data_IF_963004720931
#
_entry.id   IF_963004720931
#
_cell.length_a   1.000
_cell.length_b   1.000
_cell.length_c   1.000
_cell.angle_alpha   90.00
_cell.angle_beta   90.00
_cell.angle_gamma   90.00
#
_symmetry.space_group_name_H-M   'P 1'
#
loop_
_entity.id
_entity.type
_entity.pdbx_description
1 polymer ?
#
# COMPACT_ATOMS: atom_id res chain seq x y z
N UNK A 1 21.76 14.11 13.27
CA UNK A 1 20.24 14.46 12.08
C UNK A 1 19.97 14.01 10.83
N UNK A 2 18.54 13.82 10.48
CA UNK A 2 18.49 12.85 9.57
C UNK A 2 18.88 13.86 8.30
N UNK A 3 18.68 12.52 7.46
CA UNK A 3 19.26 13.00 5.40
C UNK A 3 18.38 13.76 5.35
N UNK A 4 18.82 14.47 4.33
CA UNK A 4 18.17 15.12 3.30
C UNK A 4 17.67 14.42 2.09
N UNK A 5 16.09 14.05 2.29
CA UNK A 5 15.53 13.23 1.16
C UNK A 5 14.77 14.21 0.39
N UNK A 6 15.22 13.51 -0.79
CA UNK A 6 14.96 14.19 -2.31
C UNK A 6 13.29 13.50 -3.08
N UNK A 7 12.99 12.88 -2.08
CA UNK A 7 11.19 12.02 -2.03
C UNK A 7 10.59 12.84 -1.85
N UNK A 8 10.01 14.28 -1.22
CA UNK A 8 9.72 14.88 -0.17
C UNK A 8 9.72 15.99 -1.02
N UNK A 9 9.35 16.16 -2.38
CA UNK A 9 9.40 17.49 -3.48
C UNK A 9 7.97 18.33 -3.09
N UNK A 10 7.79 19.65 -3.36
CA UNK A 10 7.19 20.61 -3.86
C UNK A 10 5.88 20.40 -5.19
N UNK A 11 4.69 19.88 -4.00
CA UNK A 11 3.61 19.07 -5.42
C UNK A 11 2.72 20.63 -4.79
N UNK A 12 2.81 21.13 -6.55
CA UNK A 12 1.25 22.32 -6.83
C UNK A 12 -0.38 21.69 -6.52
N UNK A 13 -0.82 22.42 -6.00
CA UNK A 13 -2.43 22.08 -5.94
C UNK A 13 -2.76 21.47 -6.94
N UNK A 14 -2.85 22.24 -8.13
CA UNK A 14 -3.52 21.49 -9.40
C UNK A 14 -2.78 19.80 -9.83
N UNK A 15 -2.00 19.54 -9.40
CA UNK A 15 -1.99 17.99 -9.36
C UNK A 15 -2.52 17.65 -8.03
N UNK A 16 -3.17 16.35 -8.07
CA UNK A 16 -3.84 15.84 -7.12
C UNK A 16 -2.92 14.70 -7.05
N UNK A 17 -3.28 14.45 -5.38
CA UNK A 17 -2.27 13.67 -4.64
C UNK A 17 -2.78 11.77 -5.42
N UNK A 18 -2.77 11.55 -6.46
CA UNK A 18 -2.53 10.57 -6.97
C UNK A 18 -0.95 10.08 -7.60
N UNK A 19 -0.10 9.57 -7.08
CA UNK A 19 1.38 9.26 -7.39
C UNK A 19 1.26 7.70 -8.18
N UNK A 20 2.46 7.99 -9.62
CA UNK A 20 2.38 7.26 -10.74
C UNK A 20 3.65 7.72 -10.74
N UNK A 21 4.61 6.63 -11.63
CA UNK A 21 5.57 7.06 -12.86
C UNK A 21 5.75 5.90 -13.49
N UNK A 22 5.61 6.31 -14.99
CA UNK A 22 5.87 5.69 -16.29
C UNK A 22 7.52 4.40 -15.92
N UNK A 23 8.14 4.81 -15.03
CA UNK A 23 9.04 4.00 -14.68
C UNK A 23 8.58 2.94 -13.70
N UNK A 24 7.19 2.62 -13.40
CA UNK A 24 6.76 1.40 -12.20
C UNK A 24 6.55 0.53 -12.93
N UNK A 25 6.49 0.39 -14.09
CA UNK A 25 6.59 -1.20 -14.99
C UNK A 25 7.64 -2.08 -14.82
N UNK A 26 7.56 -3.52 -14.53
CA UNK A 26 8.70 -3.69 -14.96
C UNK A 26 8.67 -4.41 -16.11
N UNK A 27 9.52 -4.63 -16.88
CA UNK A 27 9.78 -5.02 -18.24
C UNK A 27 11.41 -5.57 -18.57
N UNK A 28 11.11 -7.12 -18.67
CA UNK A 28 11.93 -7.74 -19.64
C UNK A 28 11.94 -8.50 -20.04
N UNK A 29 11.82 -7.88 -21.39
CA UNK A 29 12.10 -8.42 -22.33
C UNK A 29 10.62 -9.33 -23.10
N UNK A 30 9.76 -9.29 -22.40
CA UNK A 30 8.53 -9.83 -22.36
C UNK A 30 8.35 -11.43 -21.74
N UNK A 31 9.78 -11.86 -20.47
CA UNK A 31 9.74 -12.73 -19.85
C UNK A 31 8.87 -12.26 -18.48
N UNK A 32 8.68 -11.16 -18.79
CA UNK A 32 7.54 -10.54 -17.25
C UNK A 32 5.97 -11.34 -17.35
N UNK A 33 6.00 -11.59 -18.50
CA UNK A 33 4.75 -12.00 -18.85
C UNK A 33 4.80 -13.52 -18.66
N UNK A 34 5.18 -14.18 -18.10
CA UNK A 34 5.44 -15.65 -17.38
C UNK A 34 5.19 -15.27 -15.42
N UNK A 35 5.32 -14.11 -15.18
CA UNK A 35 5.09 -14.54 -13.77
C UNK A 35 3.56 -13.70 -13.92
N UNK A 36 3.20 -14.50 -12.73
CA UNK A 36 1.40 -14.50 -12.55
C UNK A 36 1.10 -12.84 -12.45
N UNK A 37 1.88 -12.17 -11.54
CA UNK A 37 1.89 -10.24 -11.53
C UNK A 37 1.97 -9.77 -13.17
N UNK A 38 0.65 -9.15 -13.13
CA UNK A 38 0.97 -8.07 -14.03
C UNK A 38 2.01 -6.66 -14.13
N UNK A 39 2.80 -7.25 -14.21
CA UNK A 39 4.23 -5.84 -14.27
C UNK A 39 3.50 -4.85 -15.59
N UNK A 40 2.64 -4.45 -15.80
CA UNK A 40 2.11 -3.29 -16.72
C UNK A 40 0.77 -2.89 -15.91
N UNK A 41 0.60 -3.77 -14.85
CA UNK A 41 -0.45 -2.96 -14.00
C UNK A 41 -1.18 -1.57 -13.84
N UNK A 42 0.25 -0.43 -12.96
CA UNK A 42 -0.02 0.50 -12.74
C UNK A 42 -0.24 1.62 -14.23
N UNK A 43 0.60 1.16 -15.11
CA UNK A 43 0.24 2.17 -16.23
C UNK A 43 -1.09 1.87 -16.98
N UNK A 44 -1.98 0.88 -17.23
CA UNK A 44 -3.08 0.44 -17.34
C UNK A 44 -4.58 0.70 -16.67
N UNK A 45 -3.93 1.28 -15.12
CA UNK A 45 -4.54 1.85 -14.67
C UNK A 45 -5.25 3.53 -14.81
N UNK A 46 -3.49 3.71 -14.83
CA UNK A 46 -3.56 4.93 -14.93
C UNK A 46 -4.01 5.81 -16.60
N UNK A 47 -4.25 4.71 -17.39
CA UNK A 47 -4.55 4.91 -18.65
C UNK A 47 -5.66 4.77 -18.83
N UNK A 48 -6.91 3.85 -17.95
CA UNK A 48 -8.21 4.01 -17.59
C UNK A 48 -8.76 5.21 -17.26
N UNK A 49 -8.19 5.95 -16.28
CA UNK A 49 -8.16 6.97 -15.25
C UNK A 49 -8.18 8.59 -16.32
N UNK A 50 -7.37 8.29 -17.30
CA UNK A 50 -7.15 9.39 -18.36
C UNK A 50 -8.35 9.10 -19.57
N UNK A 51 -8.68 8.13 -20.09
CA UNK A 51 -9.76 7.59 -20.79
C UNK A 51 -11.24 8.24 -20.27
N UNK A 52 -11.33 7.77 -18.96
CA UNK A 52 -12.32 8.15 -18.05
C UNK A 52 -12.31 9.77 -18.09
N UNK A 53 -11.55 10.50 -18.33
CA UNK A 53 -11.45 12.36 -18.30
C UNK A 53 -11.04 12.14 -16.91
N UNK A 54 -10.99 11.36 -15.60
CA UNK A 54 -10.50 12.08 -14.35
C UNK A 54 -9.22 12.53 -14.62
N UNK A 55 -8.58 11.90 -15.04
CA UNK A 55 -6.72 12.85 -14.99
C UNK A 55 -6.12 13.00 -16.28
N UNK A 56 -5.25 13.76 -15.97
CA UNK A 56 -4.65 14.51 -17.67
C UNK A 56 -2.90 14.06 -16.57
N UNK A 57 -2.02 14.20 -17.65
CA UNK A 57 -0.81 13.45 -17.63
C UNK A 57 -0.27 14.85 -16.48
N UNK A 58 -0.86 16.37 -16.63
CA UNK A 58 -0.71 17.76 -15.75
C UNK A 58 -1.10 17.44 -14.42
N UNK A 59 -2.26 16.63 -14.18
CA UNK A 59 -2.62 16.49 -12.49
C UNK A 59 -2.07 15.51 -11.94
N UNK A 60 -0.90 14.42 -12.41
CA UNK A 60 -0.56 13.59 -12.14
C UNK A 60 0.71 13.69 -11.23
N UNK A 61 1.45 12.75 -9.69
CA UNK A 61 2.34 13.50 -8.72
C UNK A 61 3.62 12.37 -9.74
N UNK A 62 4.38 12.93 -10.25
CA UNK A 62 5.55 11.99 -10.74
C UNK A 62 6.09 10.89 -9.18
N UNK A 63 6.13 9.49 -9.41
CA UNK A 63 7.04 9.54 -7.90
C UNK A 63 8.64 9.40 -8.53
N UNK A 64 9.05 9.64 -7.45
CA UNK A 64 10.68 9.42 -7.71
C UNK A 64 11.52 7.98 -6.71
N UNK A 65 12.53 7.57 -6.98
CA UNK A 65 13.35 6.83 -7.54
C UNK A 65 13.49 7.09 -5.88
N UNK A 66 13.65 6.41 -4.83
CA UNK A 66 14.40 6.20 -3.49
C UNK A 66 15.96 5.92 -3.39
N UNK A 67 16.20 6.85 -3.04
CA UNK A 67 17.92 6.81 -2.61
C UNK A 67 18.44 5.45 -1.97
N UNK A 68 19.56 5.00 -1.84
CA UNK A 68 20.36 4.39 -0.91
C UNK A 68 19.90 5.19 0.45
N UNK A 69 20.16 6.07 1.08
CA UNK A 69 20.11 6.73 2.04
C UNK A 69 18.29 6.69 2.67
N UNK A 70 17.21 6.78 1.46
CA UNK A 70 16.06 6.62 2.01
C UNK A 70 15.67 5.57 2.33
N UNK A 71 16.20 4.41 1.81
CA UNK A 71 16.48 2.80 1.93
C UNK A 71 16.85 2.79 3.29
N UNK A 72 18.09 3.11 3.34
CA UNK A 72 18.73 2.77 4.73
C UNK A 72 18.15 3.19 6.49
N UNK A 73 16.77 4.35 6.10
CA UNK A 73 16.31 4.06 6.98
C UNK A 73 15.51 3.21 7.77
N UNK A 74 15.02 2.42 6.89
CA UNK A 74 14.15 1.09 7.49
C UNK A 74 15.19 -0.05 7.07
N UNK A 75 15.60 -0.12 6.05
CA UNK A 75 16.48 -1.43 5.73
C UNK A 75 18.22 -1.50 5.96
N UNK A 76 18.51 -2.65 6.81
CA UNK A 76 19.52 -3.00 7.23
C UNK A 76 21.01 -2.71 5.96
N UNK A 77 22.10 -2.37 6.03
CA UNK A 77 23.05 -2.52 5.11
C UNK A 77 23.28 -3.73 4.71
N UNK A 78 23.00 -4.34 5.84
CA UNK A 78 23.18 -6.07 4.84
C UNK A 78 22.51 -6.34 3.51
N UNK A 79 21.09 -5.62 4.24
CA UNK A 79 19.62 -6.63 3.33
C UNK A 79 19.81 -5.57 1.84
N UNK A 80 20.12 -4.41 2.01
CA UNK A 80 20.65 -3.68 1.08
C UNK A 80 21.70 -3.96 -0.10
N UNK A 81 22.56 -4.70 1.06
CA UNK A 81 24.20 -5.52 -0.05
C UNK A 81 23.56 -7.08 -0.76
N UNK A 82 22.50 -7.59 0.01
CA UNK A 82 22.00 -8.48 -0.58
C UNK A 82 21.20 -8.79 -1.84
N UNK A 83 20.45 -7.70 -2.12
CA UNK A 83 19.77 -7.47 -3.49
C UNK A 83 20.73 -6.77 -4.39
N UNK A 84 22.08 -6.70 -4.18
CA UNK A 84 23.31 -6.60 -4.95
C UNK A 84 23.49 -7.77 -5.98
N UNK A 85 22.65 -9.13 -5.47
CA UNK A 85 23.19 -10.48 -6.08
C UNK A 85 21.45 -10.79 -7.14
N UNK A 86 22.16 -11.23 -7.96
CA UNK A 86 20.34 -11.46 -8.95
C UNK A 86 19.85 -12.96 -8.73
N UNK A 87 20.84 -13.56 -7.56
CA UNK A 87 19.96 -14.44 -7.00
C UNK A 87 19.05 -14.33 -6.13
N UNK A 88 18.96 -13.32 -5.42
CA UNK A 88 18.71 -12.68 -3.89
C UNK A 88 17.39 -12.11 -4.50
N UNK A 89 17.63 -11.48 -5.80
CA UNK A 89 16.59 -10.65 -6.28
C UNK A 89 15.32 -11.90 -6.55
N UNK A 90 16.28 -12.74 -7.73
CA UNK A 90 15.03 -13.43 -7.76
C UNK A 90 14.43 -14.21 -7.24
N UNK A 91 15.21 -14.98 -6.33
CA UNK A 91 14.59 -15.78 -5.42
C UNK A 91 13.33 -14.67 -4.09
N UNK A 92 12.94 -13.54 -4.07
CA UNK A 92 12.12 -12.93 -3.73
C UNK A 92 11.44 -13.06 -4.70
N UNK A 93 11.33 -12.35 -5.83
CA UNK A 93 10.58 -11.88 -6.97
C UNK A 93 10.05 -13.10 -7.33
N UNK A 94 10.18 -14.52 -7.53
CA UNK A 94 10.23 -15.95 -7.70
C UNK A 94 10.07 -15.48 -9.40
N UNK A 95 11.04 -14.87 -9.89
CA UNK A 95 11.25 -15.31 -11.23
C UNK A 95 12.46 -15.98 -11.47
N UNK A 96 12.97 -17.48 -11.44
CA UNK A 96 14.21 -17.42 -11.87
C UNK A 96 14.96 -17.50 -13.19
N UNK A 97 14.87 -16.55 -14.32
CA UNK A 97 14.73 -16.32 -15.60
C UNK A 97 16.00 -15.13 -15.17
N UNK A 98 15.46 -14.30 -13.57
CA UNK A 98 16.40 -12.90 -13.29
C UNK A 98 17.96 -13.54 -13.36
N UNK A 99 18.33 -14.48 -12.47
CA UNK A 99 19.11 -15.50 -12.51
C UNK A 99 20.79 -14.95 -13.43
N UNK A 100 19.86 -15.70 -14.46
CA UNK A 100 20.68 -15.36 -15.96
C UNK A 100 20.82 -14.17 -16.49
N UNK A 101 20.52 -12.95 -15.72
CA UNK A 101 20.43 -11.78 -16.17
C UNK A 101 22.24 -11.06 -15.73
N UNK A 102 21.88 -9.79 -16.99
CA UNK A 102 23.54 -9.22 -16.10
C UNK A 102 23.04 -8.45 -15.08
N UNK A 103 23.70 -8.24 -13.94
CA UNK A 103 23.04 -7.89 -12.84
C UNK A 103 22.72 -6.23 -12.94
N UNK A 104 23.68 -5.72 -13.74
CA UNK A 104 22.84 -4.16 -14.25
C UNK A 104 21.79 -4.02 -14.58
N UNK A 105 21.54 -5.17 -15.37
CA UNK A 105 19.73 -4.44 -16.40
C UNK A 105 18.96 -5.40 -14.59
N UNK A 106 19.10 -6.21 -14.18
CA UNK A 106 18.06 -6.18 -12.38
C UNK A 106 18.42 -5.56 -11.74
N UNK A 107 19.37 -4.67 -11.43
CA UNK A 107 19.37 -3.35 -11.00
C UNK A 107 18.35 -2.12 -11.39
N UNK A 108 18.54 -1.98 -12.89
CA UNK A 108 17.76 -1.22 -13.52
C UNK A 108 16.25 -1.88 -14.17
N UNK A 109 16.08 -2.56 -14.54
CA UNK A 109 14.89 -3.57 -14.99
C UNK A 109 13.81 -4.00 -13.77
N UNK A 110 14.24 -4.53 -12.82
CA UNK A 110 13.76 -5.11 -11.52
C UNK A 110 13.37 -4.30 -10.46
N UNK A 111 14.53 -3.82 -9.69
CA UNK A 111 14.74 -3.11 -9.01
C UNK A 111 14.52 -1.46 -8.82
N UNK A 112 14.94 -0.92 -9.47
CA UNK A 112 14.80 0.42 -9.94
C UNK A 112 13.36 0.41 -10.42
N UNK A 113 12.71 -0.05 -10.22
CA UNK A 113 10.88 0.31 -10.54
C UNK A 113 10.27 -0.06 -9.35
N UNK A 114 10.78 -0.91 -8.55
CA UNK A 114 10.22 -1.56 -6.75
C UNK A 114 11.20 -0.19 -6.49
N UNK A 115 11.90 0.70 -6.40
CA UNK A 115 12.29 1.85 -5.66
C UNK A 115 11.50 2.99 -6.05
N UNK A 116 11.07 3.04 -7.46
CA UNK A 116 10.57 4.06 -7.80
C UNK A 116 9.15 3.76 -7.21
N UNK A 117 8.34 2.83 -7.68
CA UNK A 117 7.20 2.69 -6.22
C UNK A 117 7.31 2.76 -5.00
N UNK A 118 8.52 2.46 -4.25
CA UNK A 118 8.41 2.74 -2.83
C UNK A 118 8.39 4.38 -2.81
N UNK A 119 9.46 4.92 -3.63
CA UNK A 119 9.66 6.20 -2.74
C UNK A 119 7.93 7.16 -3.31
N UNK A 120 6.94 6.51 -4.48
CA UNK A 120 6.04 7.11 -4.63
C UNK A 120 5.10 6.70 -3.37
N UNK A 121 4.99 5.41 -2.62
CA UNK A 121 4.52 5.49 -0.81
C UNK A 121 4.71 6.46 -0.14
N UNK A 122 6.53 6.56 -0.31
CA UNK A 122 6.67 7.55 0.68
C UNK A 122 6.20 9.23 0.74
N UNK A 123 6.27 9.75 -1.18
CA UNK A 123 5.25 10.51 -0.69
C UNK A 123 3.61 10.48 -0.72
N UNK A 124 3.37 10.14 -1.57
CA UNK A 124 2.07 9.52 -1.06
C UNK A 124 1.52 9.65 0.55
N UNK A 125 2.29 8.78 1.27
CA UNK A 125 1.86 9.04 2.25
C UNK A 125 2.27 10.65 3.18
N UNK A 126 3.00 11.52 2.67
CA UNK A 126 3.31 12.97 2.90
C UNK A 126 1.97 13.47 2.96
N UNK A 127 1.38 13.48 1.08
CA UNK A 127 0.40 14.30 0.05
C UNK A 127 -0.86 13.47 1.10
N UNK A 128 -1.28 12.18 1.40
CA UNK A 128 -1.97 12.31 2.60
C UNK A 128 -2.63 12.79 3.72
N UNK A 129 -1.48 13.24 4.46
CA UNK A 129 -1.11 13.96 5.74
C UNK A 129 -1.39 15.66 5.34
N UNK A 130 -0.68 15.87 4.18
CA UNK A 130 -1.13 17.01 3.48
C UNK A 130 -2.55 17.67 3.04
N UNK A 131 -3.20 16.74 2.80
CA UNK A 131 -4.25 16.88 1.34
C UNK A 131 -5.62 15.79 1.94
N UNK A 132 -5.39 15.08 3.37
CA UNK A 132 -6.35 14.55 3.60
C UNK A 132 -6.74 12.89 2.87
N UNK A 133 -5.89 12.79 1.54
CA UNK A 133 -6.03 11.77 0.95
C UNK A 133 -4.67 11.09 0.23
N UNK A 134 -4.26 10.48 -0.17
CA UNK A 134 -3.54 10.18 -1.29
C UNK A 134 -3.34 8.52 -1.80
N UNK A 135 -3.23 8.37 -3.20
CA UNK A 135 -3.17 7.03 -3.56
C UNK A 135 -1.47 7.07 -4.18
N UNK A 136 -0.97 6.02 -3.90
CA UNK A 136 0.26 5.98 -4.82
C UNK A 136 -0.40 4.37 -5.67
N UNK A 137 -0.99 4.36 -6.66
CA UNK A 137 -0.63 3.09 -7.46
C UNK A 137 -0.29 2.09 -7.74
N UNK A 138 1.05 1.80 -7.12
CA UNK A 138 1.84 0.84 -6.75
C UNK A 138 1.88 1.04 -5.25
N UNK A 139 3.05 0.19 -5.04
CA UNK A 139 3.53 0.36 -3.58
C UNK A 139 2.43 -1.42 -3.05
N UNK A 140 3.04 -0.98 -1.86
CA UNK A 140 1.91 -2.07 -1.07
C UNK A 140 2.93 -3.44 -0.85
N UNK A 141 4.13 -3.18 -0.68
CA UNK A 141 5.01 -4.11 -0.62
C UNK A 141 5.36 -4.85 1.12
N UNK A 142 3.89 -5.21 1.49
CA UNK A 142 3.55 -5.84 3.22
C UNK A 142 4.38 -7.37 3.16
N UNK A 143 5.02 -7.67 2.33
CA UNK A 143 5.98 -8.96 2.82
C UNK A 143 7.51 -8.48 2.90
N UNK A 144 7.63 -6.85 2.32
CA UNK A 144 8.98 -6.89 2.85
C UNK A 144 9.75 -6.29 3.99
N UNK A 145 10.03 -6.91 5.23
CA UNK A 145 10.81 -6.42 6.35
C UNK A 145 11.71 -5.82 6.16
N UNK A 146 12.61 -5.00 7.06
CA UNK A 146 13.75 -3.88 7.39
C UNK A 146 14.75 -5.10 6.49
N UNK A 147 14.84 -6.28 7.01
CA UNK A 147 16.04 -7.31 6.63
C UNK A 147 15.51 -8.21 5.60
N UNK A 148 14.32 -8.04 5.10
CA UNK A 148 14.09 -9.67 4.65
C UNK A 148 12.98 -8.82 3.58
N UNK A 149 13.16 -9.69 2.13
CA UNK A 149 12.29 -9.87 1.19
C UNK A 149 11.39 -10.76 0.86
N UNK A 150 9.78 -10.84 0.60
CA UNK A 150 9.33 -12.31 -0.10
C UNK A 150 8.27 -11.60 -0.87
N UNK A 151 7.40 -12.93 -1.07
CA UNK A 151 6.57 -12.87 -1.78
C UNK A 151 6.37 -11.69 -2.67
N UNK A 152 7.44 -11.39 -3.70
CA UNK A 152 7.53 -10.33 -4.78
C UNK A 152 7.56 -8.58 -4.14
N UNK A 153 8.19 -8.80 -2.83
CA UNK A 153 8.25 -7.53 -2.09
C UNK A 153 9.45 -7.76 -1.76
N UNK A 154 10.54 -6.26 -2.57
CA UNK A 154 11.99 -6.15 -2.62
C UNK A 154 12.19 -5.13 -0.98
N UNK A 155 11.26 -3.89 -1.09
CA UNK A 155 11.89 -2.84 -0.25
C UNK A 155 10.23 -2.76 0.26
N UNK A 156 10.65 -2.14 2.07
CA UNK A 156 9.33 -1.97 3.23
C UNK A 156 8.73 -0.89 2.77
N UNK A 157 8.05 -0.41 1.82
CA UNK A 157 7.68 1.00 1.70
C UNK A 157 6.35 1.24 2.51
N UNK A 158 5.88 0.32 3.10
CA UNK A 158 4.55 0.81 4.09
C UNK A 158 5.79 1.24 5.06
N UNK A 159 6.73 0.58 5.56
CA UNK A 159 7.07 0.73 6.81
C UNK A 159 7.93 1.96 6.63
N UNK A 160 8.61 2.28 5.31
CA UNK A 160 9.24 3.75 5.09
C UNK A 160 8.37 4.80 4.88
N UNK A 161 6.99 4.57 4.47
CA UNK A 161 6.26 6.04 4.47
C UNK A 161 6.17 5.85 5.82
N UNK A 162 5.59 5.17 6.96
CA UNK A 162 5.17 5.49 8.16
C UNK A 162 6.94 6.05 8.54
N UNK A 163 7.43 5.55 8.63
CA UNK A 163 8.39 6.07 9.07
C UNK A 163 9.14 7.21 9.27
N UNK A 164 8.87 7.81 7.65
CA UNK A 164 8.98 8.94 6.55
C UNK A 164 8.23 10.41 7.78
N UNK A 165 7.27 9.39 7.40
CA UNK A 165 6.06 10.41 8.91
C UNK A 165 6.38 10.86 9.64
N UNK A 166 6.69 9.68 10.88
CA UNK A 166 7.25 9.92 12.18
C UNK A 166 8.22 10.80 12.47
N UNK A 167 8.95 10.71 11.64
CA UNK A 167 10.17 11.66 11.61
C UNK A 167 10.32 12.82 11.28
N UNK A 168 9.83 13.38 10.43
CA UNK A 168 9.73 14.68 9.33
C UNK A 168 8.70 15.22 9.13
N UNK A 169 7.49 14.86 9.61
CA UNK A 169 5.86 15.68 9.71
C UNK A 169 5.40 15.41 11.29
N UNK A 170 5.40 16.91 11.23
CA UNK A 170 4.48 17.33 12.21
C UNK A 170 3.27 16.93 12.73
N UNK A 171 3.21 16.54 14.09
CA UNK A 171 1.72 15.77 14.74
C UNK A 171 1.39 14.45 13.96
N UNK A 172 2.17 14.11 13.38
CA UNK A 172 2.42 12.46 13.03
C UNK A 172 2.87 11.80 13.95
N UNK A 173 2.36 10.99 14.96
CA UNK A 173 2.42 10.29 15.72
C UNK A 173 2.26 8.56 15.95
N UNK A 174 0.93 8.85 15.05
CA UNK A 174 0.36 7.11 15.31
C UNK A 174 -0.21 6.78 13.97
N UNK A 175 0.07 5.04 13.43
CA UNK A 175 -0.63 5.08 12.02
C UNK A 175 -1.34 3.94 12.65
N UNK A 176 -2.23 3.82 11.35
CA UNK A 176 -3.28 2.70 11.86
C UNK A 176 -2.48 1.58 10.49
N UNK A 177 -2.59 1.15 10.31
CA UNK A 177 -2.50 0.29 8.72
C UNK A 177 -3.67 -0.91 8.61
N UNK A 178 -4.50 -1.04 7.64
CA UNK A 178 -5.38 -1.41 7.08
C UNK A 178 -5.09 -2.62 5.80
N UNK A 179 -4.73 -4.06 5.98
CA UNK A 179 -4.56 -4.47 5.34
C UNK A 179 -5.23 -5.36 5.00
N UNK A 180 -5.88 -5.03 3.51
CA UNK A 180 -6.87 -5.77 2.69
C UNK A 180 -5.98 -6.85 1.92
N UNK A 181 -5.24 -6.83 1.79
CA UNK A 181 -4.35 -8.10 0.42
C UNK A 181 -4.87 -9.66 1.31
N UNK A 182 -4.84 -10.49 0.28
CA UNK A 182 -5.70 -11.72 0.46
C UNK A 182 -4.96 -12.53 1.46
N UNK A 183 -3.22 -12.30 1.05
CA UNK A 183 -2.34 -12.87 2.41
C UNK A 183 -1.94 -11.72 3.14
N UNK A 184 -1.71 -12.94 4.21
CA UNK A 184 -1.41 -12.30 5.96
C UNK A 184 0.32 -11.23 5.65
N UNK A 185 0.11 -10.24 6.07
CA UNK A 185 0.98 -9.66 6.00
C UNK A 185 2.46 -10.15 6.99
N UNK A 186 3.59 -9.61 6.54
CA UNK A 186 5.10 -10.21 7.71
C UNK A 186 5.86 -9.28 7.68
N UNK A 187 6.19 -8.23 6.81
CA UNK A 187 7.16 -7.50 6.15
C UNK A 187 6.93 -6.19 7.64
N UNK A 188 5.96 -5.39 7.61
CA UNK A 188 5.57 -4.03 8.24
C UNK A 188 5.30 -4.85 10.11
N UNK A 189 4.72 -5.90 10.21
CA UNK A 189 4.02 -6.67 11.34
C UNK A 189 5.55 -7.15 11.47
N UNK A 190 6.69 -7.48 11.30
CA UNK A 190 7.77 -7.65 11.62
C UNK A 190 8.67 -6.69 12.23
N UNK A 191 8.47 -5.85 11.20
CA UNK A 191 9.38 -4.01 11.82
C UNK A 191 8.25 -3.35 12.67
N UNK A 192 7.36 -3.76 13.00
CA UNK A 192 6.84 -3.09 14.02
C UNK A 192 5.88 -3.90 15.08
N UNK A 193 6.57 -4.94 15.14
CA UNK A 193 5.88 -6.00 16.41
C UNK A 193 5.83 -4.96 17.74
N UNK A 194 6.37 -4.67 18.38
CA UNK A 194 6.61 -4.04 19.25
C UNK A 194 6.66 -2.40 20.01
N UNK A 195 5.83 -1.65 18.10
CA UNK A 195 5.85 -0.09 18.03
C UNK A 195 4.73 -0.29 18.55
N UNK A 196 3.89 0.34 19.59
CA UNK A 196 2.51 0.83 20.00
C UNK A 196 2.03 2.14 19.12
N UNK A 197 2.65 2.48 18.42
CA UNK A 197 2.50 3.70 17.71
C UNK A 197 1.82 3.22 16.46
N UNK A 198 2.00 1.88 15.98
CA UNK A 198 1.46 1.44 14.76
C UNK A 198 0.12 0.48 15.57
N UNK A 199 -0.96 0.51 14.91
CA UNK A 199 -2.12 -0.59 15.18
C UNK A 199 -1.91 -1.13 13.80
N UNK A 200 -1.96 -2.51 14.14
CA UNK A 200 -2.12 -3.61 12.12
C UNK A 200 -3.71 -3.86 12.65
N UNK A 201 -4.28 -3.71 11.71
CA UNK A 201 -5.24 -4.73 11.14
C UNK A 201 -5.56 -5.34 9.59
N UNK A 202 -5.77 -6.45 9.92
CA UNK A 202 -5.51 -7.45 8.46
C UNK A 202 -6.22 -8.48 8.47
N UNK A 203 -6.77 -8.46 7.35
CA UNK A 203 -7.84 -9.30 6.82
C UNK A 203 -7.80 -10.12 5.55
N UNK A 204 -7.53 -11.58 5.78
CA UNK A 204 -6.45 -12.41 4.89
C UNK A 204 -6.99 -13.86 4.77
N UNK A 205 -6.89 -14.76 3.64
CA UNK A 205 -6.84 -15.92 3.79
C UNK A 205 -6.27 -16.40 4.76
N UNK A 206 -6.22 -17.45 5.59
CA UNK A 206 -5.08 -17.92 6.35
C UNK A 206 -4.50 -19.00 6.01
N UNK A 207 -4.95 -19.84 5.00
CA UNK A 207 -4.55 -21.21 4.77
C UNK A 207 -3.54 -20.83 3.18
N UNK A 208 -2.96 -19.46 2.88
CA UNK A 208 -2.22 -19.41 2.11
C UNK A 208 -0.69 -18.37 2.61
N UNK A 209 0.32 -18.60 1.50
CA UNK A 209 1.35 -17.63 2.02
C UNK A 209 0.95 -16.50 3.06
N UNK A 210 1.96 -16.23 3.78
CA UNK A 210 3.33 -16.46 4.17
C UNK A 210 3.31 -17.72 5.03
N UNK A 211 2.41 -17.82 6.04
CA UNK A 211 1.80 -18.79 6.93
C UNK A 211 2.88 -18.35 8.25
N UNK A 212 3.40 -17.25 8.32
CA UNK A 212 4.24 -17.13 9.34
C UNK A 212 3.69 -16.04 10.59
N UNK A 213 3.62 -17.50 11.47
CA UNK A 213 3.01 -17.11 13.06
C UNK A 213 3.95 -16.22 13.99
N UNK A 214 5.29 -15.88 13.68
CA UNK A 214 5.53 -14.68 14.40
C UNK A 214 5.37 -13.39 14.46
N UNK A 215 5.04 -13.27 12.74
CA UNK A 215 4.75 -11.92 12.40
C UNK A 215 2.94 -11.64 12.79
N UNK A 216 2.80 -12.79 12.81
CA UNK A 216 1.11 -12.67 13.67
C UNK A 216 0.74 -12.49 14.48
N UNK A 217 1.67 -11.89 15.13
CA UNK A 217 1.46 -11.36 17.02
C UNK A 217 1.81 -10.22 16.85
N UNK A 218 2.51 -9.51 15.68
CA UNK A 218 1.48 -7.62 15.52
C UNK A 218 0.78 -7.56 15.08
N UNK A 219 -0.22 -8.11 14.50
CA UNK A 219 -1.40 -8.42 14.19
C UNK A 219 -2.15 -7.94 15.29
N UNK A 220 -2.55 -6.79 15.75
CA UNK A 220 -3.92 -6.28 16.84
C UNK A 220 -5.26 -6.72 16.19
N UNK A 221 -5.61 -6.79 15.07
CA UNK A 221 -7.08 -7.04 14.29
C UNK A 221 -7.05 -7.72 13.55
N UNK A 222 -6.53 -9.37 13.46
CA UNK A 222 -6.86 -10.35 12.93
C UNK A 222 -7.73 -10.83 12.60
N UNK A 223 -8.49 -10.90 11.08
CA UNK A 223 -9.64 -11.03 10.47
C UNK A 223 -9.34 -12.52 9.69
N UNK A 224 -9.20 -13.79 10.11
CA UNK A 224 -8.89 -15.05 8.79
C UNK A 224 -10.18 -15.04 8.28
N UNK A 225 -9.99 -15.29 7.12
CA UNK A 225 -10.67 -15.78 6.15
C UNK A 225 -10.71 -17.19 5.99
N UNK A 226 -12.03 -18.40 5.46
CA UNK A 226 -11.46 -19.59 5.16
C UNK A 226 -11.75 -18.78 3.20
N UNK A 227 -11.27 -20.20 2.31
CA UNK A 227 -11.18 -20.23 1.17
C UNK A 227 -12.52 -20.12 0.51
N UNK A 228 -12.74 -19.49 -0.72
CA UNK A 228 -13.86 -19.12 -1.40
C UNK A 228 -15.06 -18.27 -0.57
N UNK A 229 -15.00 -17.47 0.65
CA UNK A 229 -15.20 -15.81 1.08
C UNK A 229 -15.82 -15.07 0.31
N UNK A 230 -17.20 -14.92 0.70
CA UNK A 230 -17.65 -13.80 -0.81
C UNK A 230 -18.11 -12.58 -0.52
N UNK A 231 -18.83 -11.71 -1.11
CA UNK A 231 -18.77 -10.19 -0.89
C UNK A 231 -19.27 -9.96 0.57
N UNK A 232 -20.71 -10.51 0.92
CA UNK A 232 -21.33 -10.25 1.90
C UNK A 232 -20.89 -10.53 3.32
N UNK A 233 -19.98 -11.67 3.14
CA UNK A 233 -19.27 -12.25 5.01
C UNK A 233 -18.31 -11.01 4.56
N UNK A 234 -17.41 -11.12 3.97
CA UNK A 234 -16.04 -10.27 3.40
C UNK A 234 -16.38 -8.54 3.71
N UNK A 235 -17.47 -8.12 3.23
CA UNK A 235 -17.41 -6.74 3.35
C UNK A 235 -18.30 -6.32 4.73
N UNK A 236 -18.99 -7.40 5.95
CA UNK A 236 -19.75 -7.13 7.17
C UNK A 236 -18.29 -7.28 7.78
N UNK A 237 -16.96 -8.37 7.64
CA UNK A 237 -16.07 -8.88 8.59
C UNK A 237 -14.90 -7.32 8.00
N UNK A 238 -14.93 -6.69 7.13
CA UNK A 238 -14.46 -5.58 7.19
C UNK A 238 -14.84 -4.43 7.59
N UNK A 239 -16.37 -4.33 7.70
CA UNK A 239 -16.59 -2.59 8.16
C UNK A 239 -16.71 -3.02 9.83
N UNK A 240 -17.10 -3.93 10.08
CA UNK A 240 -16.84 -4.29 11.73
C UNK A 240 -15.42 -4.23 11.83
N UNK A 241 -14.61 -4.54 11.37
CA UNK A 241 -13.61 -4.32 12.45
C UNK A 241 -12.53 -3.30 11.62
N UNK A 242 -12.49 -2.77 10.97
CA UNK A 242 -12.39 -1.27 10.79
C UNK A 242 -13.01 -0.26 11.72
N UNK A 243 -14.33 -0.68 12.12
CA UNK A 243 -15.00 0.20 13.11
C UNK A 243 -14.20 0.22 14.66
N UNK A 244 -14.07 -1.28 14.85
CA UNK A 244 -13.06 -1.08 16.26
C UNK A 244 -11.48 -1.23 15.94
N UNK A 245 -10.69 -1.09 14.43
CA UNK A 245 -9.47 -0.61 15.10
C UNK A 245 -9.25 1.21 15.18
N UNK A 246 -10.13 1.61 14.67
CA UNK A 246 -10.05 3.08 14.46
C UNK A 246 -11.21 3.51 15.99
N UNK A 247 -11.60 2.65 16.97
CA UNK A 247 -11.89 3.10 17.91
C UNK A 247 -10.92 2.95 19.09
N UNK A 248 -10.07 1.51 18.79
CA UNK A 248 -9.41 0.62 19.69
C UNK A 248 -7.68 1.64 19.73
N UNK A 249 -7.72 2.13 18.26
CA UNK A 249 -6.34 3.41 18.27
C UNK A 249 -6.64 4.61 17.54
N UNK A 250 -6.60 5.58 18.23
CA UNK A 250 -6.83 6.98 17.15
C UNK A 250 -5.48 7.28 16.46
N UNK A 251 -5.51 6.93 14.84
CA UNK A 251 -4.23 7.26 14.26
C UNK A 251 -4.28 8.76 13.62
N UNK A 252 -3.28 9.26 13.35
CA UNK A 252 -2.86 10.88 13.16
C UNK A 252 -2.91 10.15 11.45
N UNK A 253 -2.77 9.05 11.25
CA UNK A 253 -2.69 8.67 9.44
C UNK A 253 -3.16 6.84 9.69
N UNK A 254 -3.61 7.03 8.49
CA UNK A 254 -4.54 5.51 8.17
C UNK A 254 -3.66 4.75 6.36
N UNK A 255 -3.06 4.11 6.78
CA UNK A 255 -2.26 3.56 4.98
C UNK A 255 -3.01 1.79 5.44
N UNK A 256 -3.93 2.27 4.23
CA UNK A 256 -4.93 1.37 3.38
C UNK A 256 -3.67 0.81 2.53
N UNK A 257 -3.46 -0.93 2.76
CA UNK A 257 -2.93 -1.19 1.82
C UNK A 257 -4.30 -2.81 1.03
N UNK A 258 -4.70 -1.42 -0.02
CA UNK A 258 -6.04 -2.26 -1.27
C UNK A 258 -5.69 -3.24 -2.02
N UNK A 259 -5.33 -4.59 -1.58
CA UNK A 259 -4.63 -5.69 -2.41
C UNK A 259 -6.04 -5.96 -3.10
N UNK A 260 -5.28 -6.60 -4.63
CA UNK A 260 -6.76 -6.87 -5.64
C UNK A 260 -6.61 -8.46 -5.38
N UNK A 261 -5.78 -9.59 -4.93
CA UNK A 261 -5.83 -10.70 -5.14
C UNK A 261 -7.33 -11.54 -4.16
N UNK A 262 -8.01 -10.67 -3.47
CA UNK A 262 -9.49 -11.00 -2.96
C UNK A 262 -10.28 -11.63 -3.83
N UNK A 263 -10.07 -11.29 -5.03
CA UNK A 263 -10.35 -11.13 -6.51
C UNK A 263 -11.20 -12.49 -6.90
N UNK A 264 -12.46 -13.07 -7.18
CA UNK A 264 -12.83 -13.80 -7.54
C UNK A 264 -12.00 -14.76 -8.67
N UNK A 265 -11.67 -16.09 -8.81
CA UNK A 265 -10.68 -16.45 -9.48
C UNK A 265 -9.25 -16.08 -9.64
N UNK A 266 -9.02 -15.39 -8.56
CA UNK A 266 -7.55 -14.92 -8.44
C UNK A 266 -6.57 -16.49 -7.77
N UNK A 267 -5.59 -16.43 -8.60
CA UNK A 267 -5.16 -17.82 -8.45
C UNK A 267 -3.36 -17.91 -7.05
N UNK A 268 -3.85 -17.09 -6.52
CA UNK A 268 -2.77 -16.92 -5.08
C UNK A 268 -3.74 -16.51 -4.40
N UNK A 269 -4.96 -15.74 -4.07
CA UNK A 269 -5.44 -15.48 -3.25
C UNK A 269 -6.78 -15.90 -2.49
N UNK A 270 -7.16 -16.57 -3.39
CA UNK A 270 -8.13 -17.75 -2.78
C UNK A 270 -9.42 -17.56 -2.36
N UNK A 271 -9.59 -15.82 -2.50
CA UNK A 271 -11.20 -15.45 -2.12
C UNK A 271 -12.06 -15.87 -3.19
N UNK A 272 -13.52 -14.99 -2.93
CA UNK A 272 -14.35 -15.11 -4.08
C UNK A 272 -14.71 -13.85 -4.35
N UNK A 273 -14.57 -12.69 -3.78
CA UNK A 273 -14.65 -11.07 -3.71
C UNK A 273 -14.92 -11.02 -5.35
N UNK A 274 -16.27 -10.60 -5.43
CA UNK A 274 -17.20 -9.64 -6.70
C UNK A 274 -16.12 -8.16 -7.28
N UNK A 275 -15.90 -7.81 -8.75
CA UNK A 275 -15.28 -6.90 -8.82
C UNK A 275 -15.86 -5.62 -8.15
N UNK A 276 -17.30 -5.72 -8.31
CA UNK A 276 -18.04 -4.90 -7.67
C UNK A 276 -17.82 -4.95 -6.00
N UNK A 277 -17.71 -6.18 -5.21
CA UNK A 277 -17.42 -5.94 -3.73
C UNK A 277 -15.78 -5.49 -3.23
N UNK A 278 -15.02 -5.31 -4.49
CA UNK A 278 -13.66 -5.07 -4.07
C UNK A 278 -13.68 -3.22 -4.57
N UNK A 279 -14.90 -2.37 -5.10
CA UNK A 279 -15.03 -1.37 -5.78
C UNK A 279 -15.78 -1.05 -3.87
N UNK A 280 -17.09 -1.81 -3.38
CA UNK A 280 -17.50 -1.21 -2.32
C UNK A 280 -16.59 -1.30 -1.00
N UNK A 281 -15.69 -2.50 -1.44
CA UNK A 281 -15.11 -2.07 0.14
C UNK A 281 -14.06 -0.83 0.10
N UNK A 282 -13.37 -0.21 -0.87
CA UNK A 282 -12.78 0.39 -1.12
C UNK A 282 -13.63 2.22 -0.77
N UNK A 283 -15.01 2.00 -1.27
CA UNK A 283 -15.54 3.15 -0.80
C UNK A 283 -16.20 3.00 0.98
N UNK A 284 -16.30 1.51 1.67
CA UNK A 284 -16.35 1.42 2.64
C UNK A 284 -15.21 1.82 3.61
N UNK A 285 -13.78 1.67 3.43
CA UNK A 285 -12.33 2.52 3.72
C UNK A 285 -12.53 4.14 3.97
N UNK A 286 -12.88 4.49 2.83
CA UNK A 286 -12.59 5.35 2.37
C UNK A 286 -13.79 6.31 2.95
N UNK A 287 -14.93 5.68 3.37
CA UNK A 287 -15.98 6.70 4.26
C UNK A 287 -15.64 6.64 5.65
N UNK A 288 -15.67 5.50 6.08
CA UNK A 288 -15.00 5.17 7.50
C UNK A 288 -13.64 6.41 8.03
N UNK A 289 -12.77 5.53 7.42
CA UNK A 289 -11.60 6.74 7.71
C UNK A 289 -11.68 8.44 7.66
N UNK A 290 -11.65 8.62 6.28
CA UNK A 290 -12.30 10.12 6.27
C UNK A 290 -13.78 10.31 6.77
N UNK A 291 -14.78 9.91 7.10
CA UNK A 291 -15.88 10.36 8.16
C UNK A 291 -15.44 10.77 9.45
N UNK A 292 -13.95 10.21 9.58
CA UNK A 292 -13.09 10.21 11.28
C UNK A 292 -12.37 11.77 10.71
N UNK A 293 -12.47 12.33 10.02
CA UNK A 293 -11.54 13.23 9.42
C UNK A 293 -10.02 13.02 10.30
N UNK A 294 -9.76 11.49 9.94
CA UNK A 294 -8.13 11.17 9.36
C UNK A 294 -7.77 11.05 8.08
N UNK A 295 -6.97 11.14 7.86
CA UNK A 295 -5.39 11.15 6.81
C UNK A 295 -5.50 10.00 6.26
N UNK A 296 -5.77 9.05 4.77
CA UNK A 296 -5.61 8.46 4.50
C UNK A 296 -4.52 7.81 3.14
N UNK A 297 -3.51 7.01 2.96
CA UNK A 297 -3.03 6.74 1.88
C UNK A 297 -3.56 5.45 1.77
N UNK A 298 -4.11 5.47 0.87
CA UNK A 298 -3.94 3.61 -0.05
C UNK A 298 -2.69 3.70 -1.63
N UNK A 299 -2.15 2.74 -1.10
CA UNK A 299 -1.41 1.49 -1.86
C UNK A 299 -2.11 0.36 -2.74
N UNK A 300 -2.40 -0.15 -3.74
CA UNK A 300 -2.92 -1.88 -4.54
C UNK A 300 -2.19 -2.71 -4.67
N UNK A 301 -1.79 -3.35 -3.74
CA UNK A 301 -1.37 -4.43 -4.25
C UNK A 301 -1.07 -5.63 -4.54
N UNK A 302 -1.07 -6.69 -4.73
CA UNK A 302 -1.41 -8.26 -5.03
C UNK A 302 -2.03 -7.92 -6.67
N UNK A 303 -3.32 -8.96 -6.63
CA UNK A 303 -3.69 -8.88 -7.72
C UNK A 303 -3.40 -9.48 -9.39
N UNK A 304 -3.54 -11.00 -9.19
CA UNK A 304 -2.54 -11.98 -10.35
C UNK A 304 -3.58 -11.83 -11.87
N UNK A 305 -4.63 -11.11 -11.67
CA UNK A 305 -5.61 -11.36 -13.28
C UNK A 305 -5.07 -9.46 -14.15
N UNK A 306 -5.27 -9.82 -15.10
CA UNK A 306 -5.45 -8.82 -16.40
C UNK A 306 -6.53 -8.00 -15.77
N UNK A 307 -7.54 -8.21 -15.69
CA UNK A 307 -8.94 -7.58 -15.49
C UNK A 307 -8.49 -6.26 -13.92
N UNK A 308 -7.35 -6.77 -13.29
CA UNK A 308 -7.66 -6.17 -11.76
C UNK A 308 -7.29 -4.45 -12.17
N UNK A 309 -6.38 -4.03 -13.00
CA UNK A 309 -6.43 -2.96 -13.53
C UNK A 309 -7.62 -1.72 -13.89
N UNK A 310 -8.67 -2.42 -14.46
CA UNK A 310 -9.49 -1.94 -14.78
C UNK A 310 -10.32 -1.60 -13.37
N UNK A 311 -10.62 -2.88 -12.46
CA UNK A 311 -11.46 -2.82 -10.84
C UNK A 311 -10.51 -1.68 -10.00
N UNK A 312 -9.28 -1.52 -10.21
CA UNK A 312 -8.78 -0.50 -9.06
C UNK A 312 -9.07 0.87 -9.95
N UNK A 313 -9.18 1.21 -11.11
CA UNK A 313 -9.39 2.53 -11.71
C UNK A 313 -11.39 2.12 -11.47
N UNK A 314 -12.02 1.97 -11.52
CA UNK A 314 -13.17 1.68 -11.46
C UNK A 314 -13.23 1.92 -10.02
N UNK A 315 -12.68 1.38 -8.64
CA UNK A 315 -12.62 1.63 -7.40
C UNK A 315 -12.31 3.31 -7.22
N UNK A 316 -11.30 4.36 -7.69
CA UNK A 316 -10.88 4.94 -7.83
C UNK A 316 -12.09 5.87 -8.62
N UNK A 317 -12.56 5.77 -9.67
CA UNK A 317 -14.02 6.63 -10.47
C UNK A 317 -14.72 6.85 -8.91
N UNK A 318 -15.19 5.29 -8.53
CA UNK A 318 -16.05 5.62 -7.98
C UNK A 318 -16.26 6.01 -6.53
N UNK A 319 -14.87 6.11 -5.97
CA UNK A 319 -14.26 7.56 -4.79
C UNK A 319 -14.60 8.66 -4.91
N UNK A 320 -13.67 8.95 -6.15
CA UNK A 320 -14.41 10.45 -6.85
C UNK A 320 -15.92 10.06 -7.25
N UNK A 321 -16.61 9.61 -7.98
CA UNK A 321 -18.40 9.80 -8.10
C UNK A 321 -18.84 10.41 -6.52
N UNK A 322 -18.63 9.59 -5.49
CA UNK A 322 -19.24 9.76 -3.91
C UNK A 322 -18.41 11.23 -3.37
N UNK A 323 -17.64 11.63 -3.89
CA UNK A 323 -17.16 13.16 -3.16
C UNK A 323 -16.35 12.24 -2.29
N UNK A 324 -15.59 10.68 -1.76
CA UNK A 324 -14.58 10.75 -1.16
C UNK A 324 -13.18 11.07 -1.27
N UNK A 325 -12.79 11.55 -2.76
CA UNK A 325 -11.77 11.98 -3.51
C UNK A 325 -12.06 13.67 -4.28
N UNK A 326 -10.95 14.12 -4.01
CA UNK A 326 -11.40 15.16 -5.36
C UNK A 326 -10.71 16.86 -4.75
N UNK A 327 -10.85 18.03 -5.81
CA UNK A 327 -10.58 19.18 -5.44
C UNK A 327 -11.17 19.68 -4.42
N UNK A 328 -12.78 19.42 -4.07
CA UNK A 328 -13.33 19.84 -2.78
C UNK A 328 -13.84 19.09 -1.78
N UNK A 329 -12.92 17.82 -1.79
CA UNK A 329 -12.90 17.07 -0.60
C UNK A 329 -12.15 17.42 0.32
N UNK A 330 -12.83 18.02 1.60
CA UNK A 330 -12.40 18.65 2.85
C UNK A 330 -10.93 18.70 3.16
N UNK A 331 -10.22 19.43 2.94
CA UNK A 331 -8.66 18.90 3.54
C UNK A 331 -9.19 18.81 5.28
N UNK A 332 -8.52 17.82 5.46
CA UNK A 332 -8.30 17.15 7.10
C UNK A 332 -6.70 17.50 7.39
N UNK A 333 -6.94 18.95 8.05
CA UNK A 333 -5.85 19.30 9.10
C UNK A 333 -5.86 18.36 10.10
N UNK A 334 -4.34 17.76 10.44
CA UNK A 334 -4.44 17.07 11.42
C UNK A 334 -3.96 18.00 13.00
N UNK A 335 -4.29 19.25 12.45
CA UNK A 335 -4.30 20.39 14.00
C UNK A 335 -5.60 20.67 14.13
N UNK A 336 -6.52 19.78 15.06
CA UNK A 336 -7.51 19.88 16.23
C UNK A 336 -8.13 18.56 16.94
N UNK A 337 -6.69 18.66 17.41
CA UNK A 337 -7.64 16.73 18.34
C UNK A 337 -7.83 18.21 19.77
N UNK A 338 -9.17 18.59 19.89
CA UNK A 338 -9.56 19.17 21.05
C UNK A 338 -11.36 18.52 20.74
N UNK A 339 -11.05 17.27 20.82
CA UNK A 339 -12.24 16.97 20.65
C UNK A 339 -12.51 16.00 22.85
N UNK A 340 -13.51 16.03 23.33
CA UNK A 340 -13.30 15.05 24.84
C UNK A 340 -13.90 14.19 24.69
N UNK A 341 -12.49 13.39 24.99
CA UNK A 341 -12.87 11.66 25.77
C UNK A 341 -14.07 11.79 26.25
N UNK A 342 -15.05 10.57 25.96
CA UNK A 342 -16.17 10.10 26.24
C UNK A 342 -16.21 9.56 27.45
N UNK A 343 -16.70 10.19 28.75
CA UNK A 343 -16.40 9.46 29.94
C UNK A 343 -16.66 8.19 30.04
N UNK A 344 -15.81 7.21 30.21
CA UNK A 344 -15.51 5.50 30.85
C UNK A 344 -17.27 5.67 31.44
N UNK A 345 -17.77 4.33 30.86
CA UNK A 345 -19.28 3.68 31.50
C UNK A 345 -18.41 3.04 32.87
N UNK A 346 -19.73 4.41 33.82
CA UNK A 346 -19.87 3.62 35.29
C UNK A 346 -19.84 2.33 35.09
N UNK A 347 -20.16 1.18 35.91
CA UNK A 347 -19.94 -0.16 35.54
C UNK A 347 -21.08 -1.20 35.58
#
# INVERSE_FOLDING_TARGET
MLHTTQLYQHVPETRWPIVYSPRYNITFMGLEKLHPFDAGKWGKVINFLKEEKLLSDSMLVEAREASEEDLLVVHTRRYLNELKWSFAVATITEIPPVIFLPNFLVQRKVLRPLRTQTGGTIMAGKLAVERGWAINVGGGFHHCSSDRGGGFCAYADITLAIKFLFERVEGISRATIIDLDAHQGNGHERDFMDDKRVYIMDVYNRHIYPGDRFAKQAIRRKVELEWGTEDDEYLDKVERNIKKSLQEHLPDVVVYNAGTDILEGDRLGGLSISPAGIVKRDELVFRMVRGRRVPILMVTSGGYQKRTARIIADSILNLFGLGLIGPESPSVSAQNSDTPLLPPAVP
#
